data_IF_707662737773
#
_entry.id   IF_707662737773
#
_cell.length_a   1.000
_cell.length_b   1.000
_cell.length_c   1.000
_cell.angle_alpha   90.00
_cell.angle_beta   90.00
_cell.angle_gamma   90.00
#
_symmetry.space_group_name_H-M   'P 1'
#
loop_
_entity.id
_entity.type
_entity.pdbx_description
1 polymer ?
#
# COMPACT_ATOMS: atom_id res chain seq x y z
N UNK A 1 37.99 6.50 7.33
CA UNK A 1 36.33 7.30 6.59
C UNK A 1 35.30 5.86 5.92
N UNK A 2 34.63 5.04 6.63
CA UNK A 2 34.18 3.69 5.82
C UNK A 2 32.52 3.71 6.48
N UNK A 3 32.71 4.17 7.87
CA UNK A 3 31.10 3.90 8.13
C UNK A 3 30.43 4.75 8.05
N UNK A 4 30.39 6.17 7.44
CA UNK A 4 29.52 7.09 7.27
C UNK A 4 28.24 6.22 6.01
N UNK A 5 28.78 5.74 5.38
CA UNK A 5 27.88 5.37 3.84
C UNK A 5 27.43 4.52 4.04
N UNK A 6 27.00 3.28 5.17
CA UNK A 6 25.84 2.28 5.25
C UNK A 6 24.93 2.56 6.46
N UNK A 7 25.12 3.57 7.28
CA UNK A 7 24.46 3.79 8.03
C UNK A 7 23.33 5.01 7.31
N UNK A 8 23.22 5.74 6.37
CA UNK A 8 22.53 6.38 5.49
C UNK A 8 21.40 5.06 5.19
N UNK A 9 22.39 4.32 4.17
CA UNK A 9 21.27 3.58 3.52
C UNK A 9 20.15 2.67 4.49
N UNK A 10 20.67 1.89 5.52
CA UNK A 10 19.83 1.70 6.65
C UNK A 10 19.26 2.71 7.10
N UNK A 11 19.34 3.91 7.20
CA UNK A 11 18.09 5.12 7.63
C UNK A 11 17.26 5.46 6.61
N UNK A 12 17.61 5.35 5.28
CA UNK A 12 16.55 5.34 4.20
C UNK A 12 16.03 4.45 4.36
N UNK A 13 16.01 2.93 4.50
CA UNK A 13 14.97 1.80 5.18
C UNK A 13 14.29 2.00 6.12
N UNK A 14 14.77 2.82 7.24
CA UNK A 14 14.04 3.31 8.17
C UNK A 14 12.98 4.59 8.25
N UNK A 15 13.31 5.40 7.32
CA UNK A 15 12.52 6.08 6.75
C UNK A 15 11.76 5.37 5.69
N UNK A 16 11.91 4.75 4.92
CA UNK A 16 11.08 3.70 3.73
C UNK A 16 10.01 3.13 4.74
N UNK A 17 10.15 2.65 6.28
CA UNK A 17 8.98 2.77 7.27
C UNK A 17 7.89 4.21 6.74
N UNK A 18 7.98 5.00 6.54
CA UNK A 18 6.95 5.96 5.84
C UNK A 18 6.15 5.42 4.61
N UNK A 19 7.26 4.88 3.89
CA UNK A 19 6.40 4.65 2.53
C UNK A 19 5.53 3.21 2.75
N UNK A 20 6.08 2.26 3.65
CA UNK A 20 4.85 1.03 4.36
C UNK A 20 4.13 2.16 4.53
N UNK A 21 3.95 3.37 5.81
CA UNK A 21 2.73 4.03 6.04
C UNK A 21 1.70 4.50 5.01
N UNK A 22 1.88 4.44 3.96
CA UNK A 22 0.79 5.26 2.55
C UNK A 22 0.44 3.12 1.51
N UNK A 23 1.15 2.34 1.74
CA UNK A 23 0.57 0.97 1.87
C UNK A 23 0.25 0.63 3.05
N UNK A 24 0.25 1.01 4.42
CA UNK A 24 -0.01 0.21 5.55
C UNK A 24 -1.56 1.42 6.23
N UNK A 25 -1.36 2.08 5.15
CA UNK A 25 -2.87 2.73 5.60
C UNK A 25 -4.34 1.85 5.13
N UNK A 26 -3.76 1.30 3.65
CA UNK A 26 -5.04 0.94 3.26
C UNK A 26 -5.08 -0.71 3.54
N UNK A 27 -5.19 -0.88 4.87
CA UNK A 27 -5.36 -2.44 6.14
C UNK A 27 -5.38 -3.42 5.00
N UNK A 28 -4.10 -3.90 4.51
CA UNK A 28 -3.96 -4.62 3.51
C UNK A 28 -3.87 -6.10 4.32
N UNK A 29 -4.75 -6.66 3.86
CA UNK A 29 -4.85 -8.15 4.97
C UNK A 29 -3.74 -9.33 4.55
N UNK A 30 -3.48 -10.13 4.92
CA UNK A 30 -2.58 -10.90 4.63
C UNK A 30 -2.15 -11.16 3.29
N UNK A 31 -3.16 -11.64 2.16
CA UNK A 31 -3.25 -12.15 0.78
C UNK A 31 -2.39 -10.69 -0.12
N UNK A 32 -3.13 -9.51 0.38
CA UNK A 32 -2.56 -7.97 -0.28
C UNK A 32 -1.28 -7.75 0.13
N UNK A 33 -0.76 -8.29 1.32
CA UNK A 33 0.59 -8.32 1.61
C UNK A 33 1.56 -9.32 0.92
N UNK A 34 1.04 -10.21 0.79
CA UNK A 34 2.03 -11.55 0.37
C UNK A 34 2.08 -10.53 -1.16
N UNK A 35 1.06 -10.64 -1.88
CA UNK A 35 1.24 -10.05 -3.18
C UNK A 35 2.10 -8.69 -3.35
N UNK A 36 1.91 -7.66 -2.57
CA UNK A 36 2.87 -6.76 -2.32
C UNK A 36 4.22 -6.44 -2.43
N UNK A 37 4.74 -7.57 -1.26
CA UNK A 37 6.18 -7.98 -1.22
C UNK A 37 6.34 -9.32 -2.47
N UNK A 38 6.02 -9.95 -3.40
CA UNK A 38 6.21 -10.53 -4.01
C UNK A 38 6.63 -9.08 -5.31
N UNK A 39 5.77 -8.37 -5.43
CA UNK A 39 5.92 -7.18 -7.06
C UNK A 39 6.92 -6.43 -6.00
N UNK A 40 7.01 -5.93 -4.67
CA UNK A 40 7.95 -4.99 -4.35
C UNK A 40 9.46 -5.68 -4.48
N UNK A 41 10.10 -7.75 -4.42
CA UNK A 41 11.21 -8.07 -4.71
C UNK A 41 11.34 -8.06 -6.12
N UNK A 42 10.31 -8.29 -6.91
CA UNK A 42 10.91 -8.15 -8.35
C UNK A 42 11.29 -6.71 -8.76
N UNK A 43 10.35 -5.77 -8.43
CA UNK A 43 10.66 -4.80 -8.86
C UNK A 43 12.33 -4.24 -8.40
N UNK A 44 12.59 -4.76 -7.03
CA UNK A 44 14.23 -4.58 -6.58
C UNK A 44 15.16 -5.11 -7.50
N UNK A 45 15.02 -6.71 -8.05
CA UNK A 45 15.33 -7.48 -8.71
C UNK A 45 15.94 -6.86 -10.23
N UNK A 46 14.35 -6.35 -10.66
CA UNK A 46 14.95 -5.28 -11.83
C UNK A 46 15.77 -4.06 -12.34
N UNK A 47 15.19 -3.41 -11.18
CA UNK A 47 16.16 -1.77 -10.94
C UNK A 47 17.35 -2.30 -10.70
N UNK A 48 17.87 -3.49 -9.66
CA UNK A 48 19.27 -3.90 -9.85
C UNK A 48 20.20 -4.55 -10.94
N UNK A 49 18.97 -5.28 -11.80
CA UNK A 49 19.73 -5.50 -13.25
C UNK A 49 19.60 -4.92 -13.74
N UNK A 50 18.97 -3.27 -13.87
CA UNK A 50 19.01 -2.78 -14.86
C UNK A 50 20.65 -1.54 -14.83
N UNK A 51 21.33 -1.82 -13.53
CA UNK A 51 22.58 -1.17 -13.41
C UNK A 51 22.88 0.04 -12.86
N UNK A 52 21.42 0.57 -12.56
CA UNK A 52 21.42 1.73 -11.93
C UNK A 52 21.37 1.77 -10.64
N UNK A 53 21.70 2.88 -9.93
CA UNK A 53 21.41 2.76 -7.87
C UNK A 53 19.78 3.04 -7.81
N UNK A 54 19.32 2.01 -7.39
CA UNK A 54 17.98 2.36 -7.60
C UNK A 54 17.54 3.43 -6.40
N UNK A 55 17.33 4.17 -6.91
CA UNK A 55 16.78 5.68 -6.26
C UNK A 55 14.97 5.71 -6.15
N UNK A 56 14.67 5.82 -4.94
CA UNK A 56 12.85 6.07 -4.55
C UNK A 56 12.05 6.28 -6.29
N UNK A 57 12.63 7.66 -6.99
CA UNK A 57 11.73 7.30 -7.57
C UNK A 57 11.74 6.05 -8.96
N UNK A 58 12.78 5.68 -8.82
CA UNK A 58 12.96 4.60 -10.60
C UNK A 58 12.30 3.53 -9.64
N UNK A 59 12.40 2.83 -8.38
CA UNK A 59 11.31 1.97 -7.17
C UNK A 59 10.08 2.19 -7.60
N UNK A 60 9.80 3.45 -7.18
CA UNK A 60 8.33 3.83 -7.09
C UNK A 60 7.59 3.87 -8.46
N UNK A 61 8.09 4.30 -9.47
CA UNK A 61 7.92 3.77 -10.77
C UNK A 61 7.47 2.77 -11.21
N UNK A 62 8.51 1.69 -10.95
CA UNK A 62 8.52 0.32 -11.49
C UNK A 62 7.64 -0.17 -10.74
N UNK A 63 7.35 0.25 -9.41
CA UNK A 63 6.36 -0.66 -8.48
C UNK A 63 4.89 -0.45 -8.77
N UNK A 64 4.65 1.09 -9.30
CA UNK A 64 3.71 1.59 -9.69
C UNK A 64 3.34 0.85 -11.12
N UNK A 65 3.96 0.90 -11.97
CA UNK A 65 3.76 -0.22 -13.29
C UNK A 65 3.92 -1.77 -13.01
N UNK A 66 3.87 -2.48 -12.28
CA UNK A 66 3.85 -3.54 -11.97
C UNK A 66 2.21 -3.99 -11.23
N UNK A 67 2.16 -2.96 -10.23
CA UNK A 67 0.85 -2.98 -9.63
C UNK A 67 -0.48 -2.59 -10.50
N UNK A 68 -0.36 -1.73 -11.52
CA UNK A 68 -0.77 -1.30 -12.69
C UNK A 68 -1.27 -3.06 -13.47
N UNK A 69 -0.15 -3.52 -13.42
CA UNK A 69 -0.34 -5.06 -14.62
C UNK A 69 -0.65 -5.91 -13.85
N UNK A 70 -0.56 -6.21 -12.50
CA UNK A 70 -1.15 -6.74 -11.43
C UNK A 70 -2.19 -6.82 -10.72
N UNK A 71 -2.85 -5.34 -11.74
CA UNK A 71 -4.20 -4.86 -10.98
C UNK A 71 -5.50 -6.27 -10.51
N UNK A 72 -5.29 -6.69 -11.14
CA UNK A 72 -6.56 -8.01 -11.40
C UNK A 72 -6.31 -8.68 -9.72
N UNK A 73 -5.24 -9.42 -9.63
CA UNK A 73 -4.34 -9.89 -9.06
C UNK A 73 -4.54 -9.05 -7.77
N UNK A 74 -4.32 -8.18 -7.24
CA UNK A 74 -4.81 -6.96 -6.07
C UNK A 74 -6.01 -7.20 -5.93
N UNK A 75 -6.86 -6.97 -6.96
CA UNK A 75 -8.34 -6.95 -6.86
C UNK A 75 -9.16 -8.39 -6.20
N UNK A 76 -8.39 -8.84 -6.63
CA UNK A 76 -8.62 -10.56 -6.26
C UNK A 76 -8.35 -10.35 -4.46
N UNK A 77 -7.04 -10.45 -4.08
CA UNK A 77 -6.51 -10.01 -3.15
C UNK A 77 -6.79 -8.95 -1.77
N UNK A 78 -7.86 -8.26 -2.54
CA UNK A 78 -8.21 -7.22 -1.38
C UNK A 78 -9.82 -7.93 -1.53
N UNK A 79 -10.12 -8.27 -2.02
CA UNK A 79 -11.74 -8.88 -1.99
C UNK A 79 -11.58 -10.16 -1.00
N UNK A 80 -10.97 -10.78 -0.85
CA UNK A 80 -10.42 -11.78 -0.31
C UNK A 80 -9.88 -11.21 1.52
N UNK A 81 -9.16 -10.80 1.44
CA UNK A 81 -8.50 -9.62 2.96
C UNK A 81 -9.79 -9.40 3.36
N UNK A 82 -10.75 -8.31 2.74
CA UNK A 82 -12.35 -7.75 3.28
C UNK A 82 -13.06 -8.69 3.67
N UNK A 83 -13.31 -10.15 2.93
CA UNK A 83 -14.25 -10.80 2.99
C UNK A 83 -13.54 -11.91 4.29
N UNK A 84 -12.12 -11.92 4.35
CA UNK A 84 -11.46 -11.95 5.92
C UNK A 84 -12.00 -11.32 6.90
N UNK A 85 -11.98 -10.10 6.84
CA UNK A 85 -12.41 -8.93 7.76
C UNK A 85 -13.32 -9.03 8.04
N UNK A 86 -14.52 -9.07 7.09
CA UNK A 86 -16.21 -8.62 7.39
C UNK A 86 -17.10 -9.46 7.38
N UNK A 87 -16.43 -10.95 7.04
CA UNK A 87 -16.79 -12.42 7.11
C UNK A 87 -17.44 -12.82 5.64
N UNK A 88 -17.41 -14.10 5.12
CA UNK A 88 -17.59 -15.04 3.81
C UNK A 88 -19.24 -14.69 3.30
N UNK A 89 -19.97 -14.20 4.16
CA UNK A 89 -21.44 -13.87 3.36
C UNK A 89 -21.49 -12.10 2.90
N UNK A 90 -19.86 -11.60 3.53
CA UNK A 90 -19.80 -10.25 2.97
C UNK A 90 -19.01 -10.29 1.42
N UNK A 91 -18.46 -11.44 0.86
CA UNK A 91 -17.84 -11.57 -0.05
C UNK A 91 -18.47 -10.52 -1.47
N UNK A 92 -19.80 -10.58 -1.57
CA UNK A 92 -20.03 -9.78 -2.74
C UNK A 92 -19.81 -8.07 -2.54
N UNK A 93 -20.22 -7.98 -1.25
CA UNK A 93 -19.89 -6.67 -0.73
C UNK A 93 -18.73 -6.24 -1.05
N UNK A 94 -17.90 -6.80 -0.45
CA UNK A 94 -16.14 -6.88 -0.60
C UNK A 94 -15.86 -6.97 -1.88
N UNK A 95 -16.62 -7.25 -2.87
CA UNK A 95 -16.09 -7.24 -4.69
C UNK A 95 -16.79 -6.29 -5.24
N UNK A 96 -17.77 -5.57 -4.89
CA UNK A 96 -18.42 -4.51 -5.21
C UNK A 96 -17.37 -3.40 -4.62
N UNK A 97 -16.47 -3.11 -3.65
CA UNK A 97 -15.97 -2.20 -2.82
C UNK A 97 -14.29 -2.41 -3.91
N UNK A 98 -14.06 -3.45 -4.09
CA UNK A 98 -12.86 -3.03 -5.21
C UNK A 98 -13.23 -3.22 -6.34
N UNK A 99 -14.24 -3.83 -6.77
CA UNK A 99 -14.60 -2.76 -8.22
C UNK A 99 -15.11 -1.26 -8.38
N UNK A 100 -15.26 -0.87 -7.25
CA UNK A 100 -15.70 0.61 -7.30
C UNK A 100 -14.51 1.43 -6.72
N UNK A 101 -13.44 0.59 -6.42
CA UNK A 101 -12.29 1.51 -5.90
C UNK A 101 -11.27 1.98 -7.47
N UNK A 102 -10.81 3.33 -6.72
CA UNK A 102 -10.30 3.64 -7.76
C UNK A 102 -8.83 3.56 -7.90
N UNK A 103 -7.93 2.50 -8.45
CA UNK A 103 -6.91 2.38 -8.70
C UNK A 103 -5.90 3.06 -9.10
N UNK A 104 -6.14 3.87 -10.36
CA UNK A 104 -5.45 4.87 -10.79
C UNK A 104 -5.16 5.45 -9.79
N UNK A 105 -5.79 6.01 -9.62
CA UNK A 105 -5.73 7.52 -8.73
C UNK A 105 -4.95 7.05 -7.07
N UNK A 106 -5.27 5.95 -6.92
CA UNK A 106 -4.51 4.91 -5.86
C UNK A 106 -2.95 5.17 -6.03
N UNK A 107 -2.50 4.45 -7.19
CA UNK A 107 -1.37 4.28 -7.74
C UNK A 107 -0.41 5.99 -7.77
N UNK A 108 -1.46 6.51 -8.77
CA UNK A 108 -0.95 7.85 -8.73
C UNK A 108 -0.55 8.55 -7.34
N UNK A 109 -0.87 8.60 -6.52
CA UNK A 109 -1.47 9.00 -5.54
C UNK A 109 0.40 8.54 -4.75
N UNK A 110 0.46 6.83 -4.83
CA UNK A 110 1.26 6.26 -4.17
C UNK A 110 2.75 6.41 -5.01
N UNK A 111 2.68 6.60 -6.02
CA UNK A 111 4.07 6.87 -6.97
C UNK A 111 4.52 8.20 -6.28
N UNK A 112 3.75 9.19 -6.23
CA UNK A 112 4.27 10.54 -5.77
C UNK A 112 4.78 10.72 -4.35
N UNK A 113 3.81 9.73 -3.49
CA UNK A 113 4.21 9.77 -2.05
C UNK A 113 5.64 9.31 -2.17
N UNK A 114 5.88 8.30 -3.04
CA UNK A 114 7.30 7.40 -3.28
C UNK A 114 8.56 8.53 -3.41
N UNK A 115 7.76 8.98 -4.85
CA UNK A 115 9.16 10.42 -5.13
C UNK A 115 9.32 10.92 -4.35
N UNK A 116 7.84 12.24 -3.28
CA UNK A 116 8.32 12.97 -2.75
C UNK A 116 7.80 12.61 -1.24
N UNK A 117 8.31 11.56 0.05
CA UNK A 117 7.70 11.24 1.04
C UNK A 117 7.94 12.61 2.07
N UNK A 118 8.22 13.72 1.66
CA UNK A 118 8.08 15.25 2.63
C UNK A 118 6.70 15.67 2.27
N UNK A 119 6.50 15.77 0.72
CA UNK A 119 4.76 15.94 0.28
C UNK A 119 3.54 15.15 1.02
N UNK A 120 3.64 15.31 1.84
CA UNK A 120 2.06 15.76 2.37
C UNK A 120 1.19 15.98 1.63
N UNK A 121 0.14 14.91 0.31
CA UNK A 121 -0.50 15.31 -0.40
C UNK A 121 -1.73 15.06 0.28
N UNK A 122 -1.96 15.64 1.10
CA UNK A 122 -3.07 16.07 2.17
C UNK A 122 -4.46 16.37 1.34
N UNK A 123 -4.56 17.15 -0.02
CA UNK A 123 -5.66 16.80 -0.39
C UNK A 123 -6.55 15.90 -1.46
N UNK A 124 -5.38 15.16 -1.82
CA UNK A 124 -5.26 13.94 -2.54
C UNK A 124 -5.72 12.85 -2.21
N UNK A 125 -5.40 12.42 -0.57
CA UNK A 125 -5.24 11.61 0.40
C UNK A 125 -6.75 11.85 0.89
N UNK A 126 -6.93 12.70 1.24
CA UNK A 126 -8.41 13.50 1.99
C UNK A 126 -10.11 12.69 0.68
N UNK A 127 -9.58 13.16 -0.22
CA UNK A 127 -10.35 12.96 -1.64
C UNK A 127 -10.48 11.23 -1.85
N UNK A 128 -9.15 10.63 -1.29
CA UNK A 128 -9.39 9.10 -1.70
C UNK A 128 -9.92 8.60 -0.34
N UNK A 129 -9.72 9.11 0.90
CA UNK A 129 -10.23 8.58 1.36
C UNK A 129 -11.82 8.94 2.32
N UNK A 130 -12.54 10.06 1.44
CA UNK A 130 -13.62 10.33 1.32
C UNK A 130 -14.83 9.36 0.37
N UNK A 131 -14.33 8.90 -1.13
CA UNK A 131 -14.31 8.36 -2.22
C UNK A 131 -14.23 6.79 -1.58
N UNK A 132 -13.20 6.29 -0.61
CA UNK A 132 -13.04 5.10 -0.27
C UNK A 132 -14.46 4.82 0.88
N UNK A 133 -14.88 6.02 1.94
CA UNK A 133 -15.92 6.05 2.81
C UNK A 133 -17.22 6.14 1.97
N UNK A 134 -17.18 6.38 0.97
CA UNK A 134 -18.75 6.40 0.25
C UNK A 134 -18.66 5.04 -0.57
N UNK A 135 -17.58 4.52 -1.16
CA UNK A 135 -17.68 3.43 -1.92
C UNK A 135 -17.82 2.38 -0.29
N UNK A 136 -17.34 2.45 0.57
CA UNK A 136 -17.98 0.75 1.36
C UNK A 136 -19.18 1.39 2.07
N UNK A 137 -19.61 2.26 2.62
CA UNK A 137 -20.94 2.87 2.22
C UNK A 137 -22.02 2.22 1.42
N UNK A 138 -21.39 2.32 -0.28
CA UNK A 138 -22.16 1.81 -1.43
C UNK A 138 -22.27 0.31 -1.46
N UNK A 139 -21.39 0.13 -1.04
CA UNK A 139 -21.12 -1.47 -0.73
C UNK A 139 -22.21 -2.28 0.78
N UNK A 140 -22.30 -1.43 1.52
CA UNK A 140 -22.67 -2.12 2.37
C UNK A 140 -22.33 -2.66 3.30
N UNK A 141 -21.21 -2.07 3.39
CA UNK A 141 -19.74 -2.39 4.75
C UNK A 141 -19.62 -0.81 5.30
N UNK A 142 -18.92 -1.13 6.69
CA UNK A 142 -18.69 -0.02 7.51
C UNK A 142 -17.19 0.32 7.22
N UNK A 143 -16.97 1.26 6.37
CA UNK A 143 -15.01 1.59 6.73
C UNK A 143 -14.31 1.78 7.84
N UNK A 144 -15.28 1.88 9.13
CA UNK A 144 -14.60 1.88 10.16
C UNK A 144 -14.36 0.62 10.91
N UNK A 145 -14.67 -0.57 10.36
CA UNK A 145 -13.86 -1.69 11.02
C UNK A 145 -12.62 -1.93 9.96
N UNK A 146 -12.49 -1.93 8.58
CA UNK A 146 -11.39 -1.57 7.86
C UNK A 146 -10.09 -0.64 8.82
N UNK A 147 -10.61 0.38 9.50
CA UNK A 147 -9.89 1.58 9.72
C UNK A 147 -9.17 1.18 10.73
N UNK A 148 -10.13 0.70 11.65
CA UNK A 148 -9.82 0.09 13.29
C UNK A 148 -9.09 -1.07 13.30
N UNK A 149 -9.24 -2.01 12.00
CA UNK A 149 -8.26 -3.39 11.65
C UNK A 149 -6.72 -2.86 11.46
N UNK A 150 -6.97 -1.73 10.31
CA UNK A 150 -5.48 -0.86 9.85
C UNK A 150 -4.82 -0.63 11.52
N UNK A 151 -5.56 0.21 11.92
CA UNK A 151 -4.73 1.38 13.18
C UNK A 151 -4.43 -0.37 14.20
N UNK A 152 -5.39 -1.06 14.31
CA UNK A 152 -4.42 -2.32 15.09
C UNK A 152 -3.07 -3.26 14.53
N UNK A 153 -3.02 -3.18 13.03
CA UNK A 153 -2.16 -3.58 12.40
C UNK A 153 -0.69 -2.74 13.11
N UNK A 154 -1.27 -1.99 12.51
CA UNK A 154 0.02 -0.31 12.90
C UNK A 154 0.47 -0.56 14.21
N UNK A 155 -0.71 -0.45 15.38
CA UNK A 155 -0.06 -0.74 16.74
C UNK A 155 0.89 -2.09 16.98
N UNK A 156 0.21 -2.71 16.75
CA UNK A 156 1.06 -4.33 16.87
C UNK A 156 2.16 -4.31 16.15
N UNK A 157 2.53 -3.82 15.10
CA UNK A 157 4.16 -3.61 14.47
C UNK A 157 4.66 -2.37 14.94
N UNK A 158 3.99 -1.03 15.91
CA UNK A 158 4.43 -0.26 16.50
C UNK A 158 5.15 -0.93 18.02
N UNK A 159 4.07 -1.70 18.54
CA UNK A 159 4.28 -1.97 19.58
C UNK A 159 5.10 -3.24 19.91
N UNK A 160 5.84 -3.91 18.82
CA UNK A 160 6.88 -4.72 19.00
C UNK A 160 8.05 -4.18 19.46
N UNK A 161 8.80 -2.78 18.90
CA UNK A 161 9.74 -2.37 19.63
C UNK A 161 9.34 -1.97 21.18
N UNK A 162 9.85 -2.99 21.79
CA UNK A 162 10.14 -2.78 23.06
C UNK A 162 11.14 -3.33 23.65
#
# INVERSE_FOLDING_TARGET
MKKLMQTSLAALLLAGVTLAASAQDVGMGKKSQELGQKIGLEVMQEVMKDGGKPTPESVGKKLVEKLRANQDEMKKAGTEDCTTLYGADKASNCQCVTDKTDYEAVFNLMEKQMADPQNQQTEAVKALEAKAEENYKACDLDIKVAKEAAEKAMKEMTGKKG
#
